data_IF_546847500798
#
_entry.id   IF_546847500798
#
_cell.length_a   1.000
_cell.length_b   1.000
_cell.length_c   1.000
_cell.angle_alpha   90.00
_cell.angle_beta   90.00
_cell.angle_gamma   90.00
#
_symmetry.space_group_name_H-M   'P 1'
#
loop_
_entity.id
_entity.type
_entity.pdbx_description
1 polymer ?
#
# COMPACT_ATOMS: atom_id res chain seq x y z
N UNK A 1 -2.32 -4.77 -15.45
CA UNK A 1 -3.82 -4.94 -15.13
C UNK A 1 -4.61 -5.18 -16.39
N UNK A 2 -5.62 -6.26 -15.84
CA UNK A 2 -6.66 -6.65 -17.18
C UNK A 2 -7.98 -6.47 -16.71
N UNK A 3 -9.03 -5.28 -17.02
CA UNK A 3 -10.46 -6.09 -16.87
C UNK A 3 -10.99 -6.18 -17.59
N UNK A 4 -12.26 -7.44 -17.58
CA UNK A 4 -12.63 -8.17 -18.30
C UNK A 4 -14.02 -8.39 -17.90
N UNK A 5 -15.29 -7.88 -18.78
CA UNK A 5 -16.43 -8.05 -19.05
C UNK A 5 -16.73 -7.68 -17.43
N UNK A 6 -16.59 -6.34 -16.87
CA UNK A 6 -16.68 -5.89 -15.53
C UNK A 6 -18.40 -5.18 -15.08
N UNK A 7 -19.05 -6.03 -14.65
CA UNK A 7 -20.34 -5.59 -14.27
C UNK A 7 -20.31 -5.33 -12.70
N UNK A 8 -21.21 -3.99 -12.15
CA UNK A 8 -21.42 -4.06 -11.21
C UNK A 8 -22.33 -2.90 -11.23
N UNK A 9 -23.65 -3.29 -10.12
CA UNK A 9 -25.12 -2.59 -9.81
C UNK A 9 -25.25 -3.09 -8.04
N UNK A 10 -25.73 -1.83 -7.08
CA UNK A 10 -26.54 -1.55 -6.31
C UNK A 10 -28.05 -1.62 -6.21
N UNK A 11 -28.77 -3.00 -6.11
CA UNK A 11 -29.76 -2.76 -6.59
C UNK A 11 -30.47 -2.77 -7.52
N UNK A 12 -31.08 -1.62 -8.13
CA UNK A 12 -31.53 -1.08 -9.22
C UNK A 12 -31.08 -0.33 -10.06
N UNK A 13 -29.75 0.19 -9.54
CA UNK A 13 -28.58 1.21 -9.89
C UNK A 13 -27.04 0.68 -10.47
N UNK A 14 -27.14 0.23 -11.86
CA UNK A 14 -26.19 -0.07 -12.57
C UNK A 14 -24.70 1.05 -12.37
N UNK A 15 -23.79 0.93 -11.80
CA UNK A 15 -22.47 1.40 -11.81
C UNK A 15 -21.56 1.37 -12.94
N UNK A 16 -21.64 -0.32 -12.91
CA UNK A 16 -20.56 -0.10 -14.30
C UNK A 16 -21.31 -1.87 -15.14
N UNK A 17 -21.29 -1.37 -16.73
CA UNK A 17 -21.46 -2.19 -17.32
C UNK A 17 -20.67 -2.60 -18.59
N UNK A 18 -20.17 -4.30 -18.46
CA UNK A 18 -19.37 -4.88 -19.07
C UNK A 18 -18.13 -4.21 -19.55
N UNK A 19 -17.68 -3.64 -18.60
CA UNK A 19 -15.94 -2.48 -18.60
C UNK A 19 -15.19 -3.65 -19.09
N UNK A 20 -14.50 -2.84 -20.11
CA UNK A 20 -12.97 -3.76 -20.27
C UNK A 20 -11.83 -2.59 -20.09
N UNK A 21 -11.11 -3.11 -19.98
CA UNK A 21 -9.69 -1.99 -19.67
C UNK A 21 -8.43 -3.18 -19.86
N UNK A 22 -7.59 -2.74 -20.28
CA UNK A 22 -6.24 -3.50 -20.24
C UNK A 22 -5.10 -1.53 -19.92
N UNK A 23 -4.46 -1.81 -18.64
CA UNK A 23 -3.85 -1.14 -18.00
C UNK A 23 -2.25 -1.45 -18.23
N UNK A 24 -1.22 -0.91 -19.02
CA UNK A 24 0.24 -1.22 -19.03
C UNK A 24 0.93 -1.06 -18.20
N UNK A 25 1.70 -1.76 -17.96
CA UNK A 25 2.48 -1.64 -16.76
C UNK A 25 3.36 -0.25 -16.45
N UNK A 26 3.78 0.55 -15.73
CA UNK A 26 4.11 1.91 -15.47
C UNK A 26 3.92 3.26 -16.12
N UNK A 27 2.47 2.85 -16.11
CA UNK A 27 1.16 3.65 -16.91
C UNK A 27 0.88 4.71 -15.65
N UNK A 28 0.31 5.88 -15.49
CA UNK A 28 -0.34 6.88 -14.47
C UNK A 28 -1.97 6.68 -15.67
N UNK A 29 -2.65 6.66 -14.94
CA UNK A 29 -4.19 6.64 -15.55
C UNK A 29 -4.81 7.24 -14.46
N UNK A 30 -5.33 8.95 -15.06
CA UNK A 30 -6.02 9.11 -14.42
C UNK A 30 -7.72 9.05 -14.86
N UNK A 31 -8.63 8.80 -14.02
CA UNK A 31 -10.29 8.22 -14.09
C UNK A 31 -11.12 9.70 -13.60
N UNK A 32 -11.52 9.92 -14.49
CA UNK A 32 -12.35 10.96 -14.29
C UNK A 32 -14.21 10.87 -14.60
N UNK A 33 -14.81 11.60 -13.75
CA UNK A 33 -16.38 11.36 -13.67
C UNK A 33 -16.56 12.14 -12.47
N UNK A 34 -17.84 12.77 -13.00
CA UNK A 34 -18.89 13.27 -11.79
C UNK A 34 -18.96 12.53 -10.23
N UNK A 35 -18.91 13.25 -9.14
CA UNK A 35 -19.55 12.96 -7.70
C UNK A 35 -20.01 11.41 -8.16
N UNK A 36 -20.26 10.35 -7.64
CA UNK A 36 -21.14 9.28 -7.74
C UNK A 36 -21.12 8.58 -8.47
N UNK A 37 -19.93 8.69 -9.49
CA UNK A 37 -19.86 8.19 -10.98
C UNK A 37 -18.87 6.47 -10.72
N UNK A 38 -19.04 6.24 -9.29
CA UNK A 38 -18.05 4.95 -9.02
C UNK A 38 -16.58 4.87 -8.80
N UNK A 39 -16.12 5.95 -9.09
CA UNK A 39 -14.84 5.75 -8.67
C UNK A 39 -14.10 5.48 -7.70
N UNK A 40 -14.62 5.91 -6.34
CA UNK A 40 -14.23 4.99 -5.12
C UNK A 40 -14.84 3.25 -5.12
N UNK A 41 -15.91 3.58 -5.95
CA UNK A 41 -16.36 2.01 -6.19
C UNK A 41 -15.49 1.16 -7.12
N UNK A 42 -14.81 1.94 -8.15
CA UNK A 42 -13.82 0.87 -8.79
C UNK A 42 -12.25 0.57 -7.98
N UNK A 43 -11.82 1.58 -6.86
CA UNK A 43 -10.77 1.56 -6.42
C UNK A 43 -11.07 0.33 -5.70
N UNK A 44 -12.33 -0.09 -4.78
CA UNK A 44 -12.91 -1.03 -3.76
C UNK A 44 -12.48 -2.44 -4.44
N UNK A 45 -12.97 -2.54 -6.09
CA UNK A 45 -13.18 -3.84 -6.92
C UNK A 45 -11.68 -3.88 -7.34
N UNK A 46 -10.70 -3.35 -7.49
CA UNK A 46 -9.48 -3.58 -7.68
C UNK A 46 -9.04 -3.57 -6.28
N UNK A 47 -8.98 -3.38 -4.99
CA UNK A 47 -8.55 -3.80 -3.75
C UNK A 47 -9.37 -5.38 -3.74
N UNK A 48 -9.82 -5.58 -4.05
CA UNK A 48 -10.81 -6.55 -3.83
C UNK A 48 -11.69 -7.05 -2.50
N UNK A 49 -11.89 -5.49 -2.22
CA UNK A 49 -12.48 -4.91 -0.76
C UNK A 49 -14.21 -4.89 -1.28
N UNK A 50 -14.56 -5.38 -2.55
CA UNK A 50 -15.67 -5.87 -3.20
C UNK A 50 -15.59 -6.44 -4.26
N UNK A 51 -16.36 -7.59 -4.94
CA UNK A 51 -16.29 -8.44 -5.74
C UNK A 51 -17.45 -7.77 -7.18
N UNK A 52 -17.42 -7.87 -8.18
CA UNK A 52 -18.37 -7.41 -8.92
C UNK A 52 -19.55 -8.54 -9.19
N UNK A 53 -20.33 -8.09 -9.63
CA UNK A 53 -21.57 -9.37 -10.28
C UNK A 53 -21.31 -9.94 -11.54
N UNK A 54 -20.71 -9.55 -12.16
CA UNK A 54 -20.04 -10.17 -13.12
C UNK A 54 -18.29 -9.92 -13.90
N UNK A 55 -18.17 -10.36 -14.47
CA UNK A 55 -16.59 -10.52 -15.25
C UNK A 55 -15.44 -10.43 -13.68
N UNK A 56 -14.26 -9.60 -14.03
CA UNK A 56 -13.22 -10.18 -13.16
C UNK A 56 -11.86 -9.33 -13.75
N UNK A 57 -11.29 -8.85 -12.79
CA UNK A 57 -10.00 -7.87 -12.03
C UNK A 57 -9.01 -8.83 -12.39
N UNK A 58 -7.93 -8.90 -13.48
CA UNK A 58 -6.84 -9.69 -13.47
C UNK A 58 -5.67 -8.97 -12.93
N UNK A 59 -4.99 -9.13 -11.66
CA UNK A 59 -3.71 -8.48 -11.34
C UNK A 59 -2.47 -9.35 -10.83
N UNK A 60 -1.13 -9.33 -11.56
CA UNK A 60 -0.21 -10.07 -11.03
C UNK A 60 -0.32 -10.81 -9.96
N UNK A 61 0.07 -11.88 -9.20
CA UNK A 61 -0.44 -12.22 -7.32
C UNK A 61 0.71 -11.53 -6.65
N UNK A 62 2.06 -11.23 -7.40
CA UNK A 62 2.96 -10.74 -6.74
C UNK A 62 2.90 -9.11 -6.06
N UNK A 63 1.92 -8.44 -7.18
CA UNK A 63 1.63 -6.90 -7.06
C UNK A 63 1.27 -6.82 -5.22
N UNK A 64 1.75 -5.82 -4.98
CA UNK A 64 0.97 -5.09 -4.18
C UNK A 64 0.15 -4.24 -4.52
N UNK A 65 -0.87 -3.66 -4.38
CA UNK A 65 -1.96 -2.48 -3.84
C UNK A 65 -2.53 -2.16 -2.90
N UNK A 66 -1.87 -0.55 -3.03
CA UNK A 66 -2.30 0.09 -1.87
C UNK A 66 -2.99 1.50 -2.93
N UNK A 67 -3.47 1.99 -1.54
CA UNK A 67 -4.92 2.70 -1.41
C UNK A 67 -4.73 4.40 -0.50
N UNK A 68 -4.18 5.24 -1.01
CA UNK A 68 -4.80 6.43 -0.03
C UNK A 68 -6.00 6.54 0.35
N UNK A 69 -6.16 6.20 2.06
CA UNK A 69 -7.49 6.06 2.52
C UNK A 69 -7.79 8.00 2.65
N UNK A 70 -8.89 8.02 2.08
CA UNK A 70 -9.54 9.61 2.66
C UNK A 70 -9.19 10.10 4.12
N UNK A 71 -9.23 9.13 4.80
CA UNK A 71 -9.22 9.66 6.08
C UNK A 71 -8.10 8.26 7.07
N UNK A 72 -7.38 8.90 7.43
CA UNK A 72 -5.82 8.18 8.03
C UNK A 72 -7.02 7.14 9.38
N UNK A 73 -8.18 7.41 9.96
CA UNK A 73 -8.46 6.88 11.17
C UNK A 73 -9.47 5.52 10.63
N UNK A 74 -9.51 5.30 8.75
CA UNK A 74 -9.58 4.18 8.55
C UNK A 74 -8.57 2.78 8.74
N UNK A 75 -7.37 3.48 7.80
CA UNK A 75 -6.56 2.76 8.36
C UNK A 75 -5.99 2.12 9.41
N UNK A 76 -5.68 2.90 10.88
CA UNK A 76 -4.92 2.80 11.77
C UNK A 76 -6.23 2.66 13.08
N UNK A 77 -6.01 1.47 13.60
CA UNK A 77 -6.67 1.30 14.83
C UNK A 77 -6.55 1.87 15.82
N UNK A 78 -5.08 2.62 15.83
CA UNK A 78 -3.83 2.72 17.15
C UNK A 78 -3.41 3.89 16.45
N UNK A 79 -4.21 5.48 17.17
CA UNK A 79 -2.95 6.39 17.23
C UNK A 79 -2.30 7.32 17.76
N UNK A 80 -2.26 5.77 18.62
CA UNK A 80 -1.47 6.45 19.88
C UNK A 80 0.37 6.03 19.17
N UNK A 81 0.57 5.53 17.98
CA UNK A 81 1.90 5.33 17.72
C UNK A 81 2.24 6.36 17.04
N UNK A 82 3.75 6.55 17.09
CA UNK A 82 4.16 7.71 16.71
C UNK A 82 4.41 7.56 15.02
N UNK A 83 5.21 8.83 14.56
CA UNK A 83 5.00 8.83 12.92
C UNK A 83 5.81 8.26 12.33
N UNK A 84 7.15 8.32 13.26
CA UNK A 84 8.23 7.71 12.34
C UNK A 84 8.03 5.99 12.28
N UNK A 85 7.19 5.47 13.43
CA UNK A 85 6.44 3.85 13.56
C UNK A 85 5.80 3.74 12.27
N UNK A 86 4.88 4.95 12.46
CA UNK A 86 3.77 4.62 10.82
C UNK A 86 4.81 4.64 9.91
N UNK A 87 5.22 5.49 9.35
CA UNK A 87 6.25 5.41 8.14
C UNK A 87 7.08 4.50 7.89
N UNK A 88 7.58 3.76 8.78
CA UNK A 88 7.93 2.64 8.31
C UNK A 88 7.68 1.72 8.41
N UNK A 89 6.59 1.41 8.85
CA UNK A 89 5.61 0.30 8.78
C UNK A 89 4.81 0.66 7.31
N UNK A 90 4.60 1.16 6.39
CA UNK A 90 4.73 1.39 5.01
C UNK A 90 5.71 0.08 4.43
N UNK A 91 6.86 -0.31 4.73
CA UNK A 91 7.49 -1.66 4.20
C UNK A 91 7.38 -2.90 5.25
N UNK A 92 6.96 -4.23 5.16
CA UNK A 92 7.30 -4.71 6.17
C UNK A 92 8.34 -5.44 6.79
N UNK A 93 9.44 -4.46 6.52
CA UNK A 93 10.81 -4.80 7.07
C UNK A 93 10.87 -6.08 8.57
N UNK A 94 10.60 -5.14 9.26
CA UNK A 94 10.61 -5.47 10.69
C UNK A 94 9.70 -6.81 10.79
N UNK A 95 8.83 -7.31 9.98
CA UNK A 95 8.12 -8.36 10.00
C UNK A 95 9.07 -9.56 9.50
N UNK A 96 9.22 -9.41 8.09
CA UNK A 96 10.22 -10.30 7.86
C UNK A 96 11.26 -10.61 8.39
N UNK A 97 12.12 -9.58 9.06
CA UNK A 97 12.87 -9.66 9.66
C UNK A 97 12.99 -11.03 11.06
N UNK A 98 11.38 -10.72 11.71
CA UNK A 98 11.27 -11.34 12.49
C UNK A 98 10.85 -12.79 12.09
N UNK A 99 10.34 -13.20 10.96
CA UNK A 99 9.95 -14.44 10.46
C UNK A 99 11.27 -14.95 10.25
N UNK A 100 12.40 -14.07 9.43
CA UNK A 100 13.38 -14.81 8.89
C UNK A 100 14.44 -15.43 9.93
N UNK A 101 14.32 -14.31 11.50
CA UNK A 101 15.04 -15.24 12.54
C UNK A 101 14.46 -16.18 13.01
N UNK A 102 13.12 -16.64 13.21
CA UNK A 102 12.14 -17.22 13.67
C UNK A 102 12.28 -18.66 12.26
N UNK A 103 12.55 -18.71 11.12
CA UNK A 103 12.65 -19.91 10.59
C UNK A 103 14.40 -20.03 10.72
N UNK A 104 15.08 -19.53 10.94
CA UNK A 104 16.17 -20.06 11.30
C UNK A 104 16.27 -21.14 12.54
N UNK A 105 15.67 -20.23 13.70
CA UNK A 105 15.74 -20.73 14.84
C UNK A 105 14.98 -22.50 14.30
N UNK A 106 13.72 -22.39 13.83
CA UNK A 106 13.15 -23.81 13.43
C UNK A 106 13.75 -24.85 12.43
N UNK A 107 14.83 -24.36 11.41
CA UNK A 107 15.87 -25.06 10.96
C UNK A 107 16.82 -25.58 12.09
N UNK A 108 17.10 -25.15 12.78
CA UNK A 108 18.17 -25.36 13.92
C UNK A 108 17.06 -26.75 14.58
N UNK A 109 16.62 -26.84 15.17
CA UNK A 109 15.20 -27.47 16.14
C UNK A 109 14.89 -28.78 14.59
N UNK A 110 14.81 -28.41 13.87
CA UNK A 110 14.20 -29.39 12.56
C UNK A 110 15.20 -30.54 12.46
N UNK A 111 14.68 -31.80 12.92
CA UNK A 111 15.71 -32.54 12.30
C UNK A 111 15.33 -34.05 10.78
N UNK A 112 14.03 -33.57 10.06
CA UNK A 112 14.04 -33.92 8.90
C UNK A 112 14.58 -32.74 7.58
N UNK A 113 15.40 -33.60 7.12
CA UNK A 113 16.00 -33.30 5.87
C UNK A 113 14.84 -32.91 4.99
N UNK A 114 13.87 -33.73 4.81
CA UNK A 114 12.32 -32.83 4.35
C UNK A 114 11.81 -31.81 4.55
N UNK A 115 11.89 -31.48 5.88
CA UNK A 115 11.18 -30.26 6.66
C UNK A 115 12.12 -28.96 6.61
N UNK A 116 13.53 -29.40 6.49
CA UNK A 116 14.74 -28.65 6.59
C UNK A 116 14.23 -28.09 4.96
N UNK A 117 14.44 -28.77 4.18
CA UNK A 117 14.55 -28.26 2.80
C UNK A 117 13.25 -27.41 2.36
N UNK A 118 11.65 -27.65 2.90
CA UNK A 118 10.65 -26.38 3.03
C UNK A 118 11.20 -24.88 3.74
N UNK A 119 12.18 -25.48 4.88
CA UNK A 119 11.59 -24.07 5.44
C UNK A 119 13.45 -23.11 4.91
N UNK A 120 14.30 -24.34 4.35
CA UNK A 120 15.46 -23.03 3.71
C UNK A 120 14.41 -22.27 2.35
N UNK A 121 13.32 -23.34 1.28
CA UNK A 121 12.69 -22.66 0.64
C UNK A 121 11.95 -21.11 1.19
N UNK A 122 11.56 -21.04 2.30
CA UNK A 122 10.58 -20.18 3.39
C UNK A 122 11.83 -18.70 3.43
N UNK A 123 13.15 -19.42 3.68
CA UNK A 123 14.25 -18.14 3.90
C UNK A 123 14.61 -17.43 2.42
N UNK A 124 14.65 -18.30 1.41
CA UNK A 124 15.06 -18.24 0.24
C UNK A 124 13.56 -16.89 -0.35
N UNK A 125 12.36 -16.69 0.06
CA UNK A 125 10.96 -16.19 -0.26
C UNK A 125 11.06 -14.99 0.75
N UNK A 126 11.91 -15.03 2.25
CA UNK A 126 11.70 -14.15 2.70
C UNK A 126 13.13 -12.68 2.34
N UNK A 127 14.34 -13.42 2.09
CA UNK A 127 15.69 -13.05 1.82
C UNK A 127 15.23 -12.02 0.14
N UNK A 128 13.94 -12.81 -0.67
CA UNK A 128 14.16 -12.33 -1.89
C UNK A 128 12.89 -10.51 -1.41
N UNK A 129 11.74 -11.18 -0.58
CA UNK A 129 10.78 -9.84 -0.24
C UNK A 129 11.80 -8.80 0.45
N UNK A 130 13.11 -8.90 1.61
CA UNK A 130 13.57 -8.28 1.98
C UNK A 130 14.49 -7.31 1.11
N UNK A 131 14.92 -7.96 -0.08
CA UNK A 131 15.82 -7.22 -1.47
C UNK A 131 15.03 -6.57 -1.78
N UNK A 132 13.39 -7.03 -2.56
CA UNK A 132 12.81 -6.10 -2.74
C UNK A 132 12.37 -5.07 -2.24
N UNK A 133 12.27 -4.79 -1.09
CA UNK A 133 11.78 -3.83 -0.17
C UNK A 133 13.39 -2.89 -0.16
N UNK A 134 14.49 -3.46 -0.50
CA UNK A 134 15.32 -2.71 -0.76
C UNK A 134 16.16 -2.44 1.27
N UNK A 135 16.07 -3.62 1.68
CA UNK A 135 15.92 -3.28 3.45
C UNK A 135 17.21 -3.02 3.99
N UNK A 136 18.30 -2.72 3.34
CA UNK A 136 19.38 -2.16 3.65
C UNK A 136 19.26 -0.54 3.52
N UNK A 137 18.96 -0.09 2.77
CA UNK A 137 18.67 1.47 2.34
C UNK A 137 17.18 1.88 2.69
N UNK A 138 16.42 1.19 3.49
CA UNK A 138 15.18 1.34 3.86
C UNK A 138 14.85 2.80 4.66
N UNK A 139 15.65 3.13 5.72
CA UNK A 139 16.13 4.30 6.47
C UNK A 139 16.48 5.44 5.71
N UNK A 140 17.45 4.88 4.75
CA UNK A 140 17.55 6.39 3.84
C UNK A 140 16.37 6.80 2.98
N UNK A 141 15.93 5.72 2.29
CA UNK A 141 14.94 5.87 1.66
C UNK A 141 13.53 6.35 2.11
N UNK A 142 13.39 6.46 3.31
CA UNK A 142 12.48 6.85 4.53
C UNK A 142 12.53 8.63 4.31
N UNK A 143 14.21 8.81 5.33
CA UNK A 143 14.40 9.96 5.17
C UNK A 143 14.12 10.82 3.91
N UNK A 144 14.81 10.14 2.76
CA UNK A 144 14.81 11.07 1.70
C UNK A 144 13.34 11.58 1.34
N UNK A 145 12.08 10.52 1.77
CA UNK A 145 10.47 10.73 1.44
C UNK A 145 10.57 11.91 2.63
N UNK A 146 11.14 11.83 3.82
CA UNK A 146 10.44 13.57 4.86
C UNK A 146 10.65 14.12 4.43
N UNK A 147 12.54 14.25 3.68
CA UNK A 147 12.54 15.69 3.41
C UNK A 147 12.61 16.21 2.03
N UNK A 148 12.18 15.09 1.34
CA UNK A 148 11.72 15.79 -0.12
C UNK A 148 10.12 16.37 0.28
N UNK A 149 8.98 16.14 1.43
CA UNK A 149 7.65 16.33 1.75
C UNK A 149 7.63 17.26 2.36
N UNK A 150 8.88 17.86 2.63
CA UNK A 150 9.32 19.23 3.92
C UNK A 150 8.28 18.86 5.25
N UNK A 151 8.53 17.32 5.71
CA UNK A 151 8.20 17.13 7.02
C UNK A 151 8.89 17.66 8.83
N UNK A 152 8.42 18.04 9.27
CA UNK A 152 9.14 18.67 10.27
C UNK A 152 9.70 17.57 11.09
N UNK A 153 10.84 17.36 11.47
CA UNK A 153 11.68 16.30 12.40
C UNK A 153 11.25 16.46 13.40
N UNK A 154 10.43 17.69 14.39
CA UNK A 154 9.65 17.54 15.35
C UNK A 154 8.19 16.58 15.45
N UNK A 155 7.81 16.07 14.40
CA UNK A 155 6.66 15.80 13.59
C UNK A 155 6.86 14.22 13.48
N UNK A 156 8.12 13.56 13.71
CA UNK A 156 8.57 12.29 13.66
C UNK A 156 8.46 11.61 15.05
N UNK A 157 8.47 12.26 15.91
CA UNK A 157 8.46 11.67 17.37
C UNK A 157 6.45 12.25 17.97
N UNK A 158 6.22 12.85 17.34
CA UNK A 158 4.81 13.23 17.90
C UNK A 158 3.79 12.05 17.59
N UNK A 159 2.65 11.78 18.42
CA UNK A 159 1.92 10.65 18.22
C UNK A 159 0.72 11.34 16.64
N UNK A 160 0.41 10.07 16.03
CA UNK A 160 -0.87 10.34 15.08
C UNK A 160 -1.99 11.10 15.14
N UNK A 161 -2.22 10.77 16.61
CA UNK A 161 -3.63 11.37 17.59
C UNK A 161 -3.49 12.89 17.35
N UNK A 162 -2.11 13.64 17.36
CA UNK A 162 -1.69 14.68 17.31
C UNK A 162 -1.74 15.50 16.62
N UNK A 163 -1.62 15.33 15.58
CA UNK A 163 -1.47 15.56 14.11
C UNK A 163 -2.95 16.35 13.75
N UNK A 164 -2.71 17.49 13.18
CA UNK A 164 -3.99 18.13 12.14
C UNK A 164 -4.61 17.35 10.99
N UNK A 165 -5.41 17.42 10.70
CA UNK A 165 -5.52 17.04 8.95
C UNK A 165 -4.68 16.71 8.25
N UNK A 166 -4.49 18.34 8.04
CA UNK A 166 -3.38 18.42 6.62
C UNK A 166 -2.17 17.61 6.97
N UNK A 167 -1.79 17.13 8.08
CA UNK A 167 -0.78 16.54 8.49
C UNK A 167 -1.15 15.39 8.27
N UNK A 168 -1.82 14.79 9.05
CA UNK A 168 -2.55 13.42 8.87
C UNK A 168 -2.41 12.68 7.01
N UNK A 169 -3.08 13.60 6.31
CA UNK A 169 -3.00 13.59 4.89
C UNK A 169 -1.87 13.51 4.14
N UNK A 170 -0.63 14.41 5.16
CA UNK A 170 0.78 14.51 4.03
C UNK A 170 1.30 13.04 4.87
N UNK A 171 1.39 12.94 6.25
CA UNK A 171 2.45 11.37 6.48
C UNK A 171 1.35 10.06 5.71
N UNK A 172 0.33 10.09 5.39
CA UNK A 172 -0.21 9.13 4.94
C UNK A 172 0.28 8.86 3.75
N UNK A 173 0.33 10.25 2.90
CA UNK A 173 1.05 10.27 1.65
C UNK A 173 2.24 9.71 1.44
N UNK A 174 2.87 10.06 2.76
CA UNK A 174 4.35 10.03 2.69
C UNK A 174 4.88 8.38 2.47
N UNK A 175 3.97 7.88 3.96
CA UNK A 175 3.92 6.25 3.66
C UNK A 175 3.42 5.55 2.57
N UNK A 176 2.85 5.87 2.08
CA UNK A 176 2.54 5.30 0.82
C UNK A 176 3.24 5.25 0.04
N UNK A 177 3.96 6.61 -0.59
CA UNK A 177 5.36 6.45 -1.47
C UNK A 177 6.48 5.80 -0.46
N UNK A 178 6.56 5.43 0.72
CA UNK A 178 7.87 4.92 1.14
C UNK A 178 7.43 3.07 0.72
N UNK A 179 6.13 2.98 0.93
CA UNK A 179 5.43 1.72 0.34
C UNK A 179 5.97 1.00 -0.78
N UNK A 180 5.67 1.86 -1.24
CA UNK A 180 6.16 2.12 -3.15
C UNK A 180 5.61 0.97 -3.88
N UNK A 181 4.18 0.50 -3.81
CA UNK A 181 3.39 -0.71 -4.51
C UNK A 181 3.70 -0.71 -5.60
N UNK A 182 3.57 -1.78 -6.33
CA UNK A 182 3.33 -1.73 -8.07
C UNK A 182 2.02 -1.48 -8.45
N UNK A 183 0.98 -0.84 -7.58
CA UNK A 183 0.02 -0.07 -8.41
C UNK A 183 -0.46 0.38 -6.99
N UNK A 184 -0.47 1.71 -7.25
CA UNK A 184 -0.80 3.09 -6.24
C UNK A 184 -2.24 3.84 -7.03
N UNK A 185 -3.02 3.85 -5.68
CA UNK A 185 -4.45 4.26 -6.09
C UNK A 185 -4.69 5.11 -5.16
N UNK A 186 -5.11 6.44 -5.64
CA UNK A 186 -4.72 8.02 -5.34
C UNK A 186 -6.53 8.27 -5.72
N UNK A 187 -6.70 8.39 -4.41
CA UNK A 187 -8.63 9.16 -4.47
C UNK A 187 -8.44 10.51 -4.13
N UNK A 188 -8.55 11.28 -4.85
CA UNK A 188 -8.44 13.10 -4.80
C UNK A 188 -7.21 13.25 -3.56
N UNK A 189 -6.06 12.60 -3.97
CA UNK A 189 -4.71 12.97 -3.23
C UNK A 189 -4.45 14.43 -3.05
N UNK A 190 -5.01 15.41 -3.83
CA UNK A 190 -4.47 16.50 -3.88
C UNK A 190 -5.23 18.00 -2.90
N UNK A 191 -6.32 17.05 -2.58
CA UNK A 191 -7.49 17.53 -2.01
C UNK A 191 -7.44 18.78 -0.57
N UNK A 192 -6.15 17.46 0.31
CA UNK A 192 -5.52 17.99 1.28
C UNK A 192 -3.71 18.03 1.55
N UNK A 193 -3.34 18.19 0.49
CA UNK A 193 -1.97 18.64 0.41
C UNK A 193 -1.31 19.97 -0.10
N UNK A 194 -0.58 20.17 0.83
CA UNK A 194 0.10 21.54 0.60
C UNK A 194 1.03 21.87 -0.50
N UNK A 195 0.81 22.83 -1.79
CA UNK A 195 1.43 23.32 -2.78
C UNK A 195 2.73 22.94 -2.97
N UNK A 196 3.63 22.60 -2.03
CA UNK A 196 5.08 22.08 -1.99
C UNK A 196 5.31 20.55 -2.12
N UNK A 197 3.69 19.83 -1.30
CA UNK A 197 3.69 18.43 -1.35
C UNK A 197 3.61 18.04 -2.87
N UNK A 198 2.38 18.80 -3.52
CA UNK A 198 1.70 18.41 -4.83
C UNK A 198 2.83 18.72 -5.93
N UNK A 199 3.85 19.71 -5.51
CA UNK A 199 5.12 19.70 -6.35
C UNK A 199 5.96 18.40 -6.63
N UNK A 200 5.83 17.89 -5.53
CA UNK A 200 7.24 16.58 -5.07
C UNK A 200 6.41 15.52 -5.62
N UNK A 201 5.36 15.15 -5.97
CA UNK A 201 4.55 14.10 -6.23
C UNK A 201 4.31 14.06 -7.62
#
# INVERSE_FOLDING_TARGET
MKIKNLSLSFGLHEIFKNVNLDIPENEKVGIVGVNGAGKSTFFKLIMKRLEPDEGKIIIKEDYNIDLIPQVLEDEVSDLSIDVFSYLESGRPIKKLEADLQKTYEDIAKEQSENKQKLLFKKVDKIEQKLQFYRYLEAEEDLLKIVYGMKIEDTLLNSKLSDLSGGQKSKITFARLLYASPEIMLLDEPTNHLDEDTKAFV
#
